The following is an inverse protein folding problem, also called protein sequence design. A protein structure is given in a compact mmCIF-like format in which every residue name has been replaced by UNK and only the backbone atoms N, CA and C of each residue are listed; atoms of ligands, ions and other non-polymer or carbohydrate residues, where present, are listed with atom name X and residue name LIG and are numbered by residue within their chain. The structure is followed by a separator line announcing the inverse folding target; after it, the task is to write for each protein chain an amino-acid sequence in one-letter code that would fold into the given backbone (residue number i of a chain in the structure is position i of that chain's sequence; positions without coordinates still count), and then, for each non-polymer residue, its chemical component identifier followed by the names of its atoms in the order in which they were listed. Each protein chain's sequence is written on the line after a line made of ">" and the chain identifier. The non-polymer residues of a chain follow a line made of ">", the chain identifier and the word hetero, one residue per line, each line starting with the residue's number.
data_IF_429654503110
#
_entry.id   IF_429654503110
#
_cell.length_a   1.000
_cell.length_b   1.000
_cell.length_c   1.000
_cell.angle_alpha   90.00
_cell.angle_beta   90.00
_cell.angle_gamma   90.00
#
_symmetry.space_group_name_H-M   'P 1'
#
loop_
_entity.id
_entity.type
_entity.pdbx_description
1 polymer ?
#
# COMPACT_ATOMS: atom_id res chain seq x y z
N UNK A 1 -0.06 -3.43 20.11
CA UNK A 1 -0.57 -3.94 18.81
C UNK A 1 -1.25 -3.26 17.81
N UNK A 2 -1.81 -2.21 18.26
CA UNK A 2 -3.08 -1.27 17.57
C UNK A 2 -1.69 -0.18 16.66
N UNK A 3 -0.69 0.56 17.03
CA UNK A 3 0.29 0.93 15.90
C UNK A 3 0.26 0.85 14.07
N UNK A 4 0.66 -0.70 14.13
CA UNK A 4 0.82 -0.98 12.90
C UNK A 4 -1.08 -1.23 12.14
N UNK A 5 -1.96 -1.22 12.76
CA UNK A 5 -3.68 -1.43 12.41
C UNK A 5 -3.69 -0.02 11.94
N UNK A 6 -3.40 1.12 12.59
CA UNK A 6 -4.00 2.32 12.95
C UNK A 6 -2.85 2.91 11.33
N UNK A 7 -1.61 2.40 11.83
CA UNK A 7 -0.63 2.96 10.25
C UNK A 7 -1.41 2.19 8.79
N UNK A 8 -1.71 0.94 8.81
CA UNK A 8 -1.61 0.51 7.67
C UNK A 8 -3.41 0.81 7.45
N UNK A 9 -4.22 1.33 8.35
CA UNK A 9 -5.79 1.79 7.84
C UNK A 9 -5.45 2.88 7.51
N UNK A 10 -4.74 3.99 7.73
CA UNK A 10 -4.01 5.49 7.21
C UNK A 10 -3.75 5.52 6.18
N UNK A 11 -2.90 4.66 5.52
CA UNK A 11 -2.03 4.16 4.27
C UNK A 11 -2.86 3.59 3.61
N UNK A 12 -4.11 2.58 3.74
CA UNK A 12 -4.81 2.24 2.46
C UNK A 12 -6.04 3.45 2.47
N UNK A 13 -6.28 4.08 3.59
CA UNK A 13 -7.28 5.26 2.90
C UNK A 13 -7.15 6.10 2.10
N UNK A 14 -5.68 6.47 1.94
CA UNK A 14 -4.53 7.27 1.49
C UNK A 14 -4.38 6.48 -0.02
N UNK A 15 -3.87 5.67 -0.35
CA UNK A 15 -3.94 4.36 -1.21
C UNK A 15 -5.53 5.05 -1.95
N UNK A 16 -6.44 4.38 -1.95
CA UNK A 16 -7.94 4.59 -2.08
C UNK A 16 -8.20 5.77 -2.88
N UNK A 17 -7.76 6.65 -1.89
CA UNK A 17 -7.84 8.58 -2.64
C UNK A 17 -6.82 8.41 -3.90
N UNK A 18 -5.40 7.76 -3.79
CA UNK A 18 -4.56 7.62 -5.33
C UNK A 18 -5.69 6.74 -6.47
N UNK A 19 -6.21 5.90 -5.67
CA UNK A 19 -6.98 5.36 -6.89
C UNK A 19 -8.48 5.96 -7.09
N UNK A 20 -8.61 6.34 -6.97
CA UNK A 20 -9.79 7.39 -7.58
C UNK A 20 -9.54 8.59 -7.89
N UNK A 21 -8.09 9.06 -7.41
CA UNK A 21 -7.71 10.17 -8.29
C UNK A 21 -7.15 10.11 -9.58
N UNK A 22 -6.60 8.52 -10.54
CA UNK A 22 -6.88 8.12 -11.03
C UNK A 22 -7.72 7.88 -12.50
N UNK A 23 -8.74 7.56 -11.59
CA UNK A 23 -10.15 7.34 -12.01
C UNK A 23 -11.14 8.70 -12.56
N UNK A 24 -10.66 9.72 -11.66
CA UNK A 24 -11.30 10.65 -12.10
C UNK A 24 -10.63 11.59 -12.70
N UNK A 25 -8.82 11.54 -13.04
CA UNK A 25 -8.60 12.26 -13.53
C UNK A 25 -7.48 13.41 -13.10
N UNK A 26 -7.18 13.37 -12.05
CA UNK A 26 -6.89 14.57 -11.10
C UNK A 26 -5.78 14.41 -11.25
N UNK A 27 -4.63 13.58 -11.83
CA UNK A 27 -3.55 13.26 -11.61
C UNK A 27 -2.30 14.34 -12.45
N UNK A 28 -2.79 15.75 -11.87
CA UNK A 28 -1.82 16.68 -11.92
C UNK A 28 0.15 16.50 -11.57
N UNK A 29 0.83 16.44 -12.19
CA UNK A 29 2.23 15.88 -11.82
C UNK A 29 2.80 14.96 -11.65
N UNK A 30 2.53 13.55 -12.36
CA UNK A 30 2.50 12.57 -12.00
C UNK A 30 4.03 12.11 -12.19
N UNK A 31 4.66 12.92 -13.53
CA UNK A 31 5.61 12.32 -13.79
C UNK A 31 7.05 12.79 -13.15
N UNK A 32 6.95 14.00 -12.53
CA UNK A 32 7.79 14.26 -11.67
C UNK A 32 7.81 13.55 -10.39
N UNK A 33 6.71 12.87 -9.59
CA UNK A 33 6.87 12.53 -8.60
C UNK A 33 7.28 11.14 -8.83
N UNK A 34 6.84 10.51 -10.21
CA UNK A 34 7.04 8.56 -10.40
C UNK A 34 8.35 8.73 -9.69
N UNK A 35 9.88 9.19 -9.56
CA UNK A 35 11.03 8.59 -9.76
C UNK A 35 11.26 8.48 -8.62
N UNK A 36 10.08 9.26 -7.16
CA UNK A 36 10.53 9.18 -5.93
C UNK A 36 9.89 7.82 -5.65
N UNK A 37 8.84 7.84 -6.34
CA UNK A 37 7.84 6.09 -6.07
C UNK A 37 8.96 4.94 -6.27
N UNK A 38 10.04 4.91 -7.16
CA UNK A 38 10.70 4.27 -7.76
C UNK A 38 11.86 3.63 -6.76
N UNK A 39 12.26 4.78 -6.06
CA UNK A 39 13.25 4.48 -5.27
C UNK A 39 12.54 4.44 -3.91
N UNK A 40 11.27 4.54 -3.54
CA UNK A 40 10.77 3.80 -2.55
C UNK A 40 10.39 2.38 -2.51
N UNK A 41 10.45 1.99 -4.19
CA UNK A 41 10.43 0.42 -4.72
C UNK A 41 11.61 -0.22 -4.23
N UNK A 42 12.38 0.28 -4.85
CA UNK A 42 14.02 -0.26 -4.91
C UNK A 42 14.47 -0.88 -3.38
N UNK A 43 13.93 0.07 -2.45
CA UNK A 43 14.19 0.17 -0.93
C UNK A 43 13.19 -0.99 -0.23
N UNK A 44 11.88 -0.82 -0.50
CA UNK A 44 11.08 -2.04 -0.54
C UNK A 44 11.63 -3.34 -0.92
N UNK A 45 12.25 -3.66 -1.74
CA UNK A 45 12.94 -4.78 -2.68
C UNK A 45 13.91 -5.09 -1.30
N UNK A 46 14.90 -4.37 -1.56
CA UNK A 46 16.17 -4.81 -1.02
C UNK A 46 15.74 -5.33 0.82
N UNK A 47 15.10 -4.23 1.31
CA UNK A 47 14.39 -4.21 2.00
C UNK A 47 13.87 -5.94 2.70
N UNK A 48 13.05 -6.28 1.67
CA UNK A 48 12.18 -7.53 2.05
C UNK A 48 12.96 -8.47 1.45
N UNK A 49 14.07 -8.52 0.82
CA UNK A 49 15.49 -9.49 0.42
C UNK A 49 16.18 -9.78 1.86
N UNK A 50 16.16 -9.00 2.54
CA UNK A 50 17.01 -9.36 3.69
C UNK A 50 16.11 -9.98 4.80
N UNK A 51 15.07 -9.36 4.75
CA UNK A 51 13.55 -9.86 5.97
C UNK A 51 13.44 -11.25 5.41
N UNK A 52 13.21 -11.46 4.61
CA UNK A 52 13.09 -12.68 3.77
C UNK A 52 13.93 -14.28 3.89
N UNK A 53 15.18 -13.62 3.60
CA UNK A 53 16.34 -14.27 3.65
C UNK A 53 16.16 -14.85 4.99
N UNK A 54 16.63 -16.47 5.09
CA UNK A 54 16.55 -17.37 5.65
C UNK A 54 17.49 -18.84 5.10
N UNK A 55 17.95 -19.10 6.42
CA UNK A 55 18.99 -20.54 6.15
C UNK A 55 18.36 -21.59 5.77
N UNK A 56 16.95 -22.08 5.74
CA UNK A 56 16.55 -23.24 5.24
C UNK A 56 15.53 -23.26 3.85
N UNK A 57 15.23 -22.30 3.37
CA UNK A 57 14.42 -21.79 2.38
C UNK A 57 15.18 -21.62 1.03
N UNK A 58 14.39 -22.32 0.60
CA UNK A 58 15.19 -22.37 -1.29
C UNK A 58 15.24 -20.71 -1.87
N UNK A 59 16.10 -20.68 -2.47
CA UNK A 59 16.28 -19.43 -2.75
C UNK A 59 15.05 -18.80 -3.88
N UNK A 60 14.52 -19.67 -4.46
CA UNK A 60 13.54 -19.58 -5.49
C UNK A 60 12.25 -18.62 -5.53
N UNK A 61 11.82 -19.52 -3.74
CA UNK A 61 10.91 -19.21 -3.07
C UNK A 61 10.98 -17.84 -2.72
N UNK A 62 12.33 -17.31 -1.96
CA UNK A 62 12.76 -15.92 -1.10
C UNK A 62 12.50 -15.17 -2.70
N UNK A 63 13.05 -15.17 -3.81
CA UNK A 63 12.92 -14.33 -4.90
C UNK A 63 11.50 -13.90 -5.08
N UNK A 64 10.85 -14.94 -5.54
CA UNK A 64 9.43 -15.07 -5.55
C UNK A 64 8.72 -14.02 -4.63
N UNK A 65 8.66 -14.17 -3.15
CA UNK A 65 7.91 -13.69 -2.21
C UNK A 65 8.60 -12.22 -2.48
N UNK A 66 9.61 -11.67 -2.86
CA UNK A 66 10.26 -10.48 -2.76
C UNK A 66 9.95 -9.46 -3.64
N UNK A 67 9.77 -10.48 -4.92
CA UNK A 67 8.81 -9.92 -5.99
C UNK A 67 7.43 -8.99 -5.97
N UNK A 68 7.00 -9.82 -5.15
CA UNK A 68 5.29 -10.13 -4.64
C UNK A 68 5.62 -9.12 -4.01
N UNK A 69 5.90 -8.82 -2.52
CA UNK A 69 6.26 -7.78 -2.02
C UNK A 69 6.73 -6.74 -2.31
N UNK A 70 7.26 -6.12 -2.97
CA UNK A 70 8.18 -5.48 -4.39
C UNK A 70 6.88 -4.72 -4.60
N UNK A 71 6.44 -5.85 -5.59
CA UNK A 71 5.23 -4.96 -6.41
C UNK A 71 4.23 -4.70 -5.82
N UNK A 72 3.60 -5.28 -4.34
CA UNK A 72 2.92 -4.99 -3.52
C UNK A 72 3.66 -3.43 -3.13
N UNK A 73 4.55 -3.28 -2.86
CA UNK A 73 5.24 -1.85 -1.83
C UNK A 73 5.03 -0.75 -2.89
N UNK A 74 5.09 -0.89 -4.27
CA UNK A 74 5.11 -0.08 -5.00
C UNK A 74 3.93 0.62 -5.87
N UNK A 75 2.77 -0.68 -5.67
CA UNK A 75 1.25 -0.23 -5.87
C UNK A 75 1.21 0.73 -4.69
N UNK A 76 1.26 0.24 -3.89
CA UNK A 76 0.85 1.04 -2.04
C UNK A 76 1.30 2.77 -2.37
N UNK A 77 2.45 2.39 -2.12
CA UNK A 77 3.22 3.57 -2.29
C UNK A 77 2.77 4.49 -3.72
N UNK A 78 2.96 4.24 -4.56
CA UNK A 78 1.99 4.86 -5.89
C UNK A 78 0.83 5.47 -5.16
N UNK A 79 -0.14 4.51 -4.87
CA UNK A 79 -1.41 4.78 -4.55
C UNK A 79 -1.44 6.15 -3.51
N UNK A 80 -0.97 5.88 -2.39
CA UNK A 80 -0.65 6.46 -0.73
C UNK A 80 0.11 8.29 -1.92
N UNK A 81 1.00 7.96 -2.81
CA UNK A 81 1.41 9.46 -2.97
C UNK A 81 0.63 10.43 -3.78
N UNK A 82 0.22 9.50 -4.57
CA UNK A 82 -1.01 10.16 -5.64
C UNK A 82 -2.82 10.53 -5.14
N UNK A 83 -3.23 9.99 -3.99
CA UNK A 83 -3.72 10.39 -2.94
C UNK A 83 -4.02 11.30 -1.65
N UNK A 84 -2.05 11.19 -1.29
CA UNK A 84 -2.29 12.46 -0.88
C UNK A 84 -1.95 13.91 -1.59
N UNK A 85 -1.37 14.12 -2.77
CA UNK A 85 -1.24 14.73 -3.46
C UNK A 85 -2.50 15.28 -4.63
N UNK A 86 -3.36 14.34 -4.27
CA UNK A 86 -4.37 14.88 -4.44
C UNK A 86 -5.98 15.44 -3.60
N UNK A 87 -5.64 15.15 -2.08
CA UNK A 87 -6.03 15.40 -0.73
C UNK A 87 -5.71 16.99 -0.82
N UNK A 88 -4.05 16.84 -0.95
CA UNK A 88 -4.16 18.75 -1.02
C UNK A 88 -4.27 19.09 -2.17
N UNK A 89 -4.62 19.22 -3.29
CA UNK A 89 -4.53 20.01 -4.90
C UNK A 89 -6.30 20.39 -4.16
N UNK A 90 -7.22 18.87 -3.83
CA UNK A 90 -8.60 19.31 -3.75
C UNK A 90 -9.00 18.72 -2.66
N UNK A 91 -8.81 19.70 -1.60
CA UNK A 91 -9.38 19.33 -0.40
C UNK A 91 -11.22 18.94 0.05
N UNK A 92 -11.76 20.28 -0.88
CA UNK A 92 -13.01 20.36 -0.25
C UNK A 92 -14.14 19.16 -1.26
N UNK A 93 -13.50 17.85 -2.15
CA UNK A 93 -14.06 17.26 -2.55
C UNK A 93 -13.44 15.66 -1.71
N UNK A 94 -12.52 15.69 -0.90
CA UNK A 94 -11.86 14.73 -0.32
C UNK A 94 -12.60 14.83 1.52
N UNK A 95 -12.64 15.76 1.79
CA UNK A 95 -13.00 16.01 3.26
C UNK A 95 -14.68 16.38 3.55
N UNK A 96 -15.27 15.49 2.73
CA UNK A 96 -16.46 15.23 2.63
C UNK A 96 -16.85 14.17 3.99
N UNK A 97 -17.39 14.61 5.01
CA UNK A 97 -17.45 13.75 6.54
C UNK A 97 -18.18 12.44 5.84
N UNK A 98 -19.04 12.18 5.38
CA UNK A 98 -19.41 10.31 4.44
C UNK A 98 -18.94 10.15 3.70
N UNK A 99 -17.89 10.82 3.21
CA UNK A 99 -17.24 9.89 2.00
C UNK A 99 -15.67 9.88 2.32
N UNK A 100 -15.02 10.50 3.45
CA UNK A 100 -14.09 9.83 4.57
C UNK A 100 -13.87 9.18 5.61
N UNK A 101 -15.26 8.75 5.69
CA UNK A 101 -15.84 7.71 6.61
C UNK A 101 -15.91 6.60 5.87
N UNK A 102 -16.09 6.46 4.76
CA UNK A 102 -15.96 5.02 3.68
C UNK A 102 -15.28 4.85 3.55
N UNK A 103 -14.26 6.24 3.24
CA UNK A 103 -12.24 5.52 3.03
C UNK A 103 -11.94 5.00 4.32
N UNK A 104 -12.17 5.52 5.16
CA UNK A 104 -11.72 4.66 6.82
C UNK A 104 -11.98 3.47 6.81
N UNK A 105 -13.42 2.76 6.87
CA UNK A 105 -13.94 1.78 7.06
C UNK A 105 -13.61 0.91 5.49
N UNK A 106 -13.32 1.11 4.36
CA UNK A 106 -12.89 0.52 3.78
C UNK A 106 -11.24 -0.09 4.07
N UNK A 107 -10.20 1.05 4.33
CA UNK A 107 -8.86 0.77 5.17
C UNK A 107 -9.21 0.13 6.10
N UNK A 108 -9.80 0.19 7.24
CA UNK A 108 -9.77 -0.83 8.50
C UNK A 108 -10.30 -2.61 7.63
N UNK A 109 -11.02 -2.26 7.04
CA UNK A 109 -11.65 -3.80 6.60
C UNK A 109 -10.63 -4.76 5.72
N UNK A 110 -9.95 -3.53 4.88
CA UNK A 110 -8.69 -4.45 4.17
C UNK A 110 -7.33 -4.47 5.49
N UNK A 111 -7.00 -3.91 6.70
CA UNK A 111 -6.21 -4.05 7.14
C UNK A 111 -6.74 -5.42 7.94
N UNK A 112 -8.02 -5.03 8.33
CA UNK A 112 -8.16 -6.55 9.03
C UNK A 112 -8.26 -7.76 8.63
N UNK A 113 -8.66 -7.69 6.99
CA UNK A 113 -8.05 -8.89 6.51
C UNK A 113 -7.00 -9.28 6.09
N UNK A 114 -6.14 -8.30 5.54
CA UNK A 114 -4.42 -8.13 5.29
C UNK A 114 -3.98 -9.15 6.61
N UNK A 115 -4.28 -8.68 7.72
CA UNK A 115 -3.43 -9.41 8.95
C UNK A 115 -4.45 -10.75 8.91
N UNK A 116 -5.76 -10.95 8.77
CA UNK A 116 -5.71 -12.35 9.30
C UNK A 116 -5.28 -13.06 7.97
N UNK A 117 -5.56 -13.06 6.59
CA UNK A 117 -4.84 -13.71 5.53
C UNK A 117 -3.43 -13.87 5.77
N UNK A 118 -2.57 -12.70 6.42
CA UNK A 118 -0.83 -13.29 6.22
C UNK A 118 -1.14 -14.01 7.89
N UNK A 119 -1.99 -14.37 8.64
CA UNK A 119 -1.68 -14.91 10.11
C UNK A 119 -2.21 -16.53 9.90
N UNK A 120 -3.15 -16.87 8.73
CA UNK A 120 -4.10 -17.73 8.46
C UNK A 120 -3.43 -18.72 6.81
N UNK A 121 -3.19 -18.10 6.38
CA UNK A 121 -2.01 -18.71 5.31
C UNK A 121 -2.04 -19.82 5.00
N UNK A 122 -1.20 -20.28 5.88
CA UNK A 122 -0.49 -21.45 6.09
C UNK A 122 -1.13 -22.87 6.22
N UNK A 123 -2.93 -22.22 6.92
CA UNK A 123 -3.96 -23.19 6.81
C UNK A 123 -4.58 -23.83 4.70
N UNK A 124 -4.52 -22.88 4.37
CA UNK A 124 -4.84 -22.89 3.50
C UNK A 124 -3.80 -23.77 2.09
N UNK A 125 -2.10 -23.17 2.22
CA UNK A 125 -1.72 -23.55 1.52
C UNK A 125 -1.00 -25.22 2.28
N UNK A 126 -1.15 -26.04 3.40
CA UNK A 126 -1.07 -26.80 4.28
C UNK A 126 -1.20 -28.10 3.53
#
# INVERSE_FOLDING_TARGET
>A
MLGPILGSTLVLTASFLGALSLTMGGVEGFSARFPYYVVLMAIGFVSALFVLERPRIEGSQVLMATIGVTVTVFVVVTLTGEGLAYAVSNPGAVFQPDFILYLLAAGLIGSGLAYWTITHWREFTG
#
